data_IF_435115822453
#
_entry.id   IF_435115822453
#
_cell.length_a   1.000
_cell.length_b   1.000
_cell.length_c   1.000
_cell.angle_alpha   90.00
_cell.angle_beta   90.00
_cell.angle_gamma   90.00
#
_symmetry.space_group_name_H-M   'P 1'
#
loop_
_entity.id
_entity.type
_entity.pdbx_description
1 polymer ?
#
# COMPACT_ATOMS: atom_id res chain seq x y z
N UNK A 1 -14.41 -6.83 10.85
CA UNK A 1 -12.65 -7.52 10.32
C UNK A 1 -12.19 -6.73 9.54
N UNK A 2 -12.28 -7.25 8.00
CA UNK A 2 -12.00 -6.55 6.63
C UNK A 2 -12.21 -5.28 6.38
N UNK A 3 -13.51 -4.65 6.75
CA UNK A 3 -13.71 -3.25 6.85
C UNK A 3 -13.14 -2.38 7.26
N UNK A 4 -12.82 -2.48 8.86
CA UNK A 4 -12.31 -1.83 9.88
C UNK A 4 -10.70 -1.47 9.40
N UNK A 5 -10.13 -3.00 8.72
CA UNK A 5 -8.57 -2.76 8.42
C UNK A 5 -8.91 -1.76 7.19
N UNK A 6 -9.31 -1.87 6.25
CA UNK A 6 -9.55 -0.41 5.09
C UNK A 6 -9.52 0.66 5.64
N UNK A 7 -10.68 0.79 6.52
CA UNK A 7 -10.72 2.24 7.34
C UNK A 7 -9.47 2.61 8.09
N UNK A 8 -9.06 1.74 8.29
CA UNK A 8 -7.91 2.14 9.66
C UNK A 8 -6.59 2.62 8.01
N UNK A 9 -6.31 1.74 7.38
CA UNK A 9 -5.58 2.47 6.01
C UNK A 9 -5.42 3.44 5.21
N UNK A 10 -6.86 3.87 5.44
CA UNK A 10 -7.29 5.19 4.47
C UNK A 10 -7.35 6.69 5.72
N UNK A 11 -7.66 6.52 6.83
CA UNK A 11 -7.02 6.94 7.90
C UNK A 11 -6.29 7.35 8.27
N UNK A 12 -5.12 6.64 7.97
CA UNK A 12 -3.63 6.68 7.87
C UNK A 12 -2.83 7.31 6.77
N UNK A 13 -3.40 7.11 5.70
CA UNK A 13 -2.78 7.46 4.09
C UNK A 13 -3.54 9.60 4.23
N UNK A 14 -4.56 9.09 4.83
CA UNK A 14 -5.17 11.07 4.77
C UNK A 14 -4.21 11.25 5.48
N UNK A 15 -3.79 11.10 6.84
CA UNK A 15 -2.96 12.18 7.80
C UNK A 15 -1.82 12.12 7.23
N UNK A 16 -0.85 11.09 6.72
CA UNK A 16 0.26 11.31 5.48
C UNK A 16 -0.20 12.69 4.42
N UNK A 17 -1.66 12.49 3.65
CA UNK A 17 -1.38 13.25 2.94
C UNK A 17 -1.59 14.77 3.53
N UNK A 18 -2.53 14.92 4.35
CA UNK A 18 -2.39 16.24 5.16
C UNK A 18 -1.34 16.84 5.93
N UNK A 19 -0.39 15.52 5.76
CA UNK A 19 0.48 16.72 6.62
C UNK A 19 2.07 16.97 5.67
N UNK A 20 1.70 16.19 4.38
CA UNK A 20 2.09 17.12 3.07
C UNK A 20 3.90 16.69 3.15
N UNK A 21 4.63 17.04 4.23
CA UNK A 21 6.05 16.65 3.94
C UNK A 21 6.44 14.76 4.94
N UNK A 22 5.80 14.30 4.45
CA UNK A 22 5.97 12.97 4.42
C UNK A 22 6.62 12.05 3.70
N UNK A 23 7.75 11.10 3.98
CA UNK A 23 8.20 10.30 3.05
C UNK A 23 7.63 9.09 3.88
N UNK A 24 6.82 8.14 3.18
CA UNK A 24 6.36 6.86 3.89
C UNK A 24 7.41 5.52 3.07
N UNK A 25 8.14 4.83 4.13
CA UNK A 25 8.36 3.82 4.07
C UNK A 25 7.67 2.52 4.12
N UNK A 26 7.58 1.35 3.25
CA UNK A 26 6.97 -0.19 3.53
C UNK A 26 8.36 -0.90 2.98
N UNK A 27 8.27 -1.87 4.68
CA UNK A 27 9.26 -2.65 3.82
C UNK A 27 8.36 -4.19 3.61
N UNK A 28 9.13 -5.05 2.79
CA UNK A 28 8.04 -6.27 2.33
C UNK A 28 6.98 -5.56 1.70
N UNK A 29 6.72 -4.67 0.55
CA UNK A 29 5.86 -3.72 -0.40
C UNK A 29 4.55 -5.04 -1.24
N UNK A 30 5.26 -5.69 -1.58
CA UNK A 30 4.73 -6.68 -2.12
C UNK A 30 3.49 -6.94 -0.96
N UNK A 31 3.24 -7.04 0.08
CA UNK A 31 2.60 -7.81 1.05
C UNK A 31 1.21 -7.25 1.41
N UNK A 32 1.62 -5.57 0.61
CA UNK A 32 0.02 -4.79 0.41
C UNK A 32 -0.29 -5.22 -0.69
N UNK A 33 0.32 -5.41 -1.94
CA UNK A 33 -0.08 -5.54 -3.20
C UNK A 33 -0.73 -7.00 -3.00
N UNK A 34 -0.24 -8.09 -2.92
CA UNK A 34 -0.37 -9.29 -2.97
C UNK A 34 -0.56 -10.25 -1.37
N UNK A 35 -1.07 -9.77 -0.32
CA UNK A 35 -1.86 -10.15 0.52
C UNK A 35 -3.17 -11.64 0.17
N UNK A 36 -3.30 -11.41 -1.15
CA UNK A 36 -3.96 -11.84 -1.84
C UNK A 36 -4.27 -13.27 -2.33
N UNK A 37 -3.30 -14.39 -1.59
CA UNK A 37 -3.09 -15.59 -1.39
C UNK A 37 -4.21 -16.67 -0.41
N UNK A 38 -4.50 -16.12 0.36
CA UNK A 38 -6.23 -16.87 0.86
C UNK A 38 -7.32 -15.52 0.85
N UNK A 39 -8.13 -16.15 0.35
CA UNK A 39 -9.57 -15.84 0.09
C UNK A 39 -10.06 -14.41 1.36
N UNK A 40 -9.27 -13.97 2.26
CA UNK A 40 -9.41 -12.50 2.47
C UNK A 40 -8.94 -11.45 2.93
N UNK A 41 -7.67 -11.51 1.90
CA UNK A 41 -6.75 -10.42 1.58
C UNK A 41 -7.06 -9.45 1.07
N UNK A 42 -6.59 -8.34 1.71
CA UNK A 42 -7.23 -6.75 1.02
C UNK A 42 -6.04 -6.17 0.12
N UNK A 43 -6.13 -6.18 -1.17
CA UNK A 43 -5.55 -4.76 -2.06
C UNK A 43 -5.61 -3.72 -1.49
N UNK A 44 -4.76 -4.04 -0.59
CA UNK A 44 -4.52 -1.79 0.22
C UNK A 44 -4.13 -1.39 -1.29
N UNK A 45 -3.34 -2.05 -1.92
CA UNK A 45 -2.66 -1.34 -3.13
C UNK A 45 -4.01 -0.71 -3.79
N UNK A 46 -5.19 -0.80 -4.08
CA UNK A 46 -6.14 -0.20 -4.57
C UNK A 46 -6.19 1.00 -3.57
N UNK A 47 -6.35 0.96 -2.86
CA UNK A 47 -6.14 2.49 -1.47
C UNK A 47 -5.50 3.53 -2.39
N UNK A 48 -4.01 3.14 -2.20
CA UNK A 48 -2.79 3.84 -2.20
C UNK A 48 -2.75 4.12 -3.82
N UNK A 49 -3.04 3.53 -4.51
CA UNK A 49 -2.85 4.06 -5.97
C UNK A 49 -3.67 5.23 -6.43
N UNK A 50 -4.37 6.15 -6.37
CA UNK A 50 -5.37 7.20 -6.41
C UNK A 50 -4.39 8.24 -6.04
N UNK A 51 -3.61 7.74 -4.67
CA UNK A 51 -3.07 9.17 -3.95
C UNK A 51 -1.49 9.03 -4.52
N UNK A 52 -0.92 7.79 -4.88
CA UNK A 52 0.40 7.58 -5.54
C UNK A 52 0.48 8.38 -6.81
N UNK A 53 -0.55 8.42 -7.64
CA UNK A 53 -1.01 9.09 -8.78
C UNK A 53 -1.00 10.27 -9.15
N UNK A 54 -1.72 10.96 -8.10
CA UNK A 54 -1.67 12.29 -7.89
C UNK A 54 -0.58 13.63 -7.29
N UNK A 55 0.26 12.65 -7.08
CA UNK A 55 1.78 12.47 -6.19
C UNK A 55 1.33 13.24 -4.91
N UNK A 56 -0.01 13.15 -4.35
CA UNK A 56 -0.27 13.49 -2.95
C UNK A 56 0.80 12.39 -1.81
N UNK A 57 0.78 11.58 -2.37
CA UNK A 57 1.58 10.67 -1.57
C UNK A 57 2.98 10.20 -2.02
N UNK A 58 3.69 10.60 -0.92
CA UNK A 58 5.67 9.73 -1.54
C UNK A 58 5.83 8.50 -0.11
N UNK A 59 6.20 7.72 -1.19
CA UNK A 59 6.84 6.28 -0.56
C UNK A 59 7.30 5.71 -1.56
N UNK A 60 8.66 5.07 -0.66
CA UNK A 60 9.57 3.87 -1.07
C UNK A 60 9.11 2.84 0.25
N UNK A 61 9.22 1.32 -1.04
CA UNK A 61 8.97 -0.02 -0.65
C UNK A 61 10.03 -0.54 -0.98
N UNK A 62 10.26 -1.55 -0.28
CA UNK A 62 11.00 -2.37 -0.31
C UNK A 62 10.75 -3.95 -0.22
N UNK A 63 10.98 -4.65 -1.51
CA UNK A 63 10.98 -5.79 -1.57
C UNK A 63 12.03 -6.55 -1.93
N UNK A 64 12.27 -8.40 -2.09
CA UNK A 64 13.06 -8.74 -3.02
C UNK A 64 12.89 -8.54 -4.44
N UNK A 65 13.61 -8.99 -5.14
CA UNK A 65 13.44 -9.45 -6.49
C UNK A 65 12.60 -10.63 -6.74
N UNK A 66 12.56 -11.86 -6.52
CA UNK A 66 11.16 -12.55 -6.76
C UNK A 66 10.08 -12.13 -6.33
N UNK A 67 9.75 -11.68 -5.02
CA UNK A 67 8.66 -11.13 -4.82
C UNK A 67 7.89 -10.02 -6.04
N UNK A 68 8.88 -9.21 -6.38
CA UNK A 68 8.44 -7.97 -7.20
C UNK A 68 7.56 -9.05 -8.41
N UNK A 69 8.67 -10.10 -9.03
CA UNK A 69 7.98 -10.60 -10.12
C UNK A 69 7.22 -11.51 -9.97
N UNK A 70 6.67 -12.10 -8.50
CA UNK A 70 5.35 -12.85 -8.80
C UNK A 70 3.69 -11.81 -8.24
N UNK A 71 4.40 -10.80 -7.62
CA UNK A 71 3.19 -9.62 -7.11
C UNK A 71 3.21 -8.52 -7.52
N UNK A 72 3.78 -7.76 -8.60
CA UNK A 72 4.02 -6.53 -8.71
C UNK A 72 3.76 -6.38 -10.06
N UNK A 73 4.75 -6.82 -10.95
CA UNK A 73 5.64 -7.31 -12.50
C UNK A 73 4.43 -7.73 -13.21
N UNK A 74 3.14 -7.65 -12.91
CA UNK A 74 2.30 -8.15 -13.93
C UNK A 74 1.69 -7.22 -14.67
#
# INVERSE_FOLDING_TARGET
YRGEFEERIKRAIKEVVQSGNVLLFIDEIHTIIGAGGAEGALDAANILKPSLARGELQLIGATTRDEYRKYIEK
#
